data_IF_530835214808
#
_entry.id   IF_530835214808
#
_cell.length_a   1.000
_cell.length_b   1.000
_cell.length_c   1.000
_cell.angle_alpha   90.00
_cell.angle_beta   90.00
_cell.angle_gamma   90.00
#
_symmetry.space_group_name_H-M   'P 1'
#
loop_
_entity.id
_entity.type
_entity.pdbx_description
1 polymer ?
#
# COMPACT_ATOMS: atom_id res chain seq x y z
N UNK A 1 -7.07 -4.38 24.70
CA UNK A 1 -7.47 -5.99 24.16
C UNK A 1 -5.56 -6.50 24.64
N UNK A 2 -6.14 -8.12 25.33
CA UNK A 2 -5.20 -8.21 25.85
C UNK A 2 -4.58 -9.90 24.90
N UNK A 3 -3.44 -10.19 24.77
CA UNK A 3 -3.74 -11.34 23.76
C UNK A 3 -2.19 -11.79 24.20
N UNK A 4 -2.40 -13.46 24.30
CA UNK A 4 -0.92 -14.12 25.10
C UNK A 4 -0.47 -15.18 24.33
N UNK A 5 -0.48 -15.13 22.40
CA UNK A 5 0.35 -16.11 21.71
C UNK A 5 0.48 -15.04 20.41
N UNK A 6 -0.69 -13.97 19.78
CA UNK A 6 0.06 -13.01 18.06
C UNK A 6 -1.35 -11.86 18.69
N UNK A 7 -0.85 -11.39 17.77
CA UNK A 7 -1.85 -9.61 17.65
C UNK A 7 -1.99 -9.43 16.28
N UNK A 8 -3.29 -9.61 15.40
CA UNK A 8 -3.20 -8.58 14.02
C UNK A 8 -4.16 -7.32 14.41
N UNK A 9 -3.63 -6.12 13.82
CA UNK A 9 -3.93 -4.97 14.03
C UNK A 9 -4.37 -3.95 12.56
N UNK A 10 -5.10 -4.10 12.09
CA UNK A 10 -5.39 -2.84 11.40
C UNK A 10 -6.82 -1.93 11.17
N UNK A 11 -6.95 -1.46 9.98
CA UNK A 11 -7.82 0.25 10.40
C UNK A 11 -9.34 -1.11 10.22
N UNK A 12 -9.02 -1.69 9.84
CA UNK A 12 -10.75 -2.49 9.67
C UNK A 12 -10.47 -3.93 10.53
N UNK A 13 -11.60 -4.46 11.28
CA UNK A 13 -11.88 -5.10 12.45
C UNK A 13 -12.30 -6.28 11.60
N UNK A 14 -12.59 -6.33 10.36
CA UNK A 14 -12.64 -7.83 9.08
C UNK A 14 -11.68 -8.05 8.91
N UNK A 15 -10.58 -7.30 8.24
CA UNK A 15 -9.30 -7.40 8.15
C UNK A 15 -8.36 -7.89 8.87
N UNK A 16 -8.85 -8.03 10.53
CA UNK A 16 -7.79 -7.82 11.62
C UNK A 16 -8.33 -9.27 12.34
N UNK A 17 -9.22 -9.77 11.78
CA UNK A 17 -10.23 -11.10 12.00
C UNK A 17 -9.37 -11.89 10.79
N UNK A 18 -9.74 -11.69 9.83
CA UNK A 18 -8.95 -12.70 8.84
C UNK A 18 -7.69 -12.71 8.98
N UNK A 19 -6.64 -12.00 9.50
CA UNK A 19 -5.18 -12.05 9.68
C UNK A 19 -5.18 -12.78 11.32
N UNK A 20 -5.99 -12.50 11.83
CA UNK A 20 -5.95 -13.65 13.39
C UNK A 20 -6.63 -15.18 13.33
N UNK A 21 -7.56 -15.17 12.16
CA UNK A 21 -7.88 -16.54 11.89
C UNK A 21 -6.46 -17.34 11.15
N UNK A 22 -6.11 -17.20 10.42
CA UNK A 22 -4.62 -17.15 9.97
C UNK A 22 -3.58 -17.77 10.87
N UNK A 23 -3.77 -16.99 12.00
CA UNK A 23 -2.29 -17.18 12.95
C UNK A 23 -3.40 -18.08 13.61
N UNK A 24 -4.54 -18.46 13.75
CA UNK A 24 -4.90 -19.60 14.95
C UNK A 24 -5.12 -21.09 14.20
N UNK A 25 -4.70 -20.96 12.95
CA UNK A 25 -4.76 -21.93 11.69
C UNK A 25 -2.94 -22.28 11.46
N UNK A 26 -2.60 -21.67 12.32
CA UNK A 26 -0.77 -22.01 12.46
C UNK A 26 -0.38 -21.15 11.37
N UNK A 27 -0.46 -20.14 11.08
CA UNK A 27 0.01 -19.33 10.02
C UNK A 27 1.02 -18.58 10.85
N UNK A 28 2.42 -18.09 9.89
CA UNK A 28 3.52 -17.11 10.90
C UNK A 28 2.58 -15.25 10.72
N UNK A 29 3.57 -14.47 11.06
CA UNK A 29 3.45 -13.09 10.47
C UNK A 29 3.14 -12.87 9.68
N UNK A 30 3.99 -13.71 8.56
CA UNK A 30 3.84 -12.98 7.15
C UNK A 30 2.32 -13.33 6.57
N UNK A 31 2.39 -14.68 6.52
CA UNK A 31 0.99 -15.24 6.13
C UNK A 31 -0.43 -14.83 6.80
N UNK A 32 -0.65 -14.10 7.59
CA UNK A 32 -1.20 -13.20 8.75
C UNK A 32 -1.34 -11.66 8.02
N UNK A 33 -0.42 -11.16 8.10
CA UNK A 33 0.01 -9.84 6.97
C UNK A 33 -0.59 -10.06 5.39
N UNK A 34 -0.28 -11.38 4.83
CA UNK A 34 -0.75 -11.10 3.23
C UNK A 34 -1.76 -11.50 3.37
N UNK A 35 -2.82 -12.46 4.04
CA UNK A 35 -3.62 -12.44 4.22
C UNK A 35 -4.98 -11.37 4.61
N UNK A 36 -4.08 -10.35 5.57
CA UNK A 36 -5.18 -9.01 6.07
C UNK A 36 -4.78 -8.23 4.77
N UNK A 37 -4.15 -7.84 4.53
CA UNK A 37 -3.56 -7.40 2.92
C UNK A 37 -4.81 -7.20 1.98
N UNK A 38 -5.00 -8.70 1.27
CA UNK A 38 -5.60 -8.86 0.46
C UNK A 38 -7.77 -8.97 1.12
N UNK A 39 -7.72 -9.15 2.71
CA UNK A 39 -8.67 -8.51 2.84
C UNK A 39 -9.21 -6.95 2.99
N UNK A 40 -7.80 -6.51 3.66
CA UNK A 40 -8.06 -4.57 3.34
C UNK A 40 -8.44 -4.38 1.67
N UNK A 41 -7.76 -5.29 0.45
CA UNK A 41 -8.49 -4.49 -1.07
C UNK A 41 -9.66 -5.10 -0.91
N UNK A 42 -10.93 -5.65 -0.09
CA UNK A 42 -11.56 -6.11 0.14
C UNK A 42 -12.80 -5.07 0.65
N UNK A 43 -12.52 -5.13 1.75
CA UNK A 43 -13.56 -4.42 3.24
C UNK A 43 -12.80 -2.96 3.24
N UNK A 44 -11.67 -2.34 2.60
CA UNK A 44 -11.15 -1.09 3.06
C UNK A 44 -10.99 -0.49 1.83
N UNK A 45 -11.33 -0.22 0.56
CA UNK A 45 -11.19 0.10 -0.96
C UNK A 45 -10.36 1.60 -0.86
N UNK A 46 -10.89 2.57 -0.01
CA UNK A 46 -10.18 3.45 0.19
C UNK A 46 -8.15 3.79 -0.06
N UNK A 47 -7.62 2.50 0.83
CA UNK A 47 -6.80 1.96 0.97
C UNK A 47 -6.16 0.67 0.78
N UNK A 48 -6.73 -0.03 1.20
CA UNK A 48 -6.29 -1.20 0.58
C UNK A 48 -6.68 -1.77 -0.76
N UNK A 49 -5.84 -3.05 -1.44
CA UNK A 49 -5.72 -2.58 -2.85
C UNK A 49 -5.01 -3.77 -3.37
N UNK A 50 -5.23 -4.28 -4.63
CA UNK A 50 -4.18 -4.75 -5.36
C UNK A 50 -3.87 -3.96 -6.18
N UNK A 51 -4.46 -2.60 -6.56
CA UNK A 51 -4.35 -1.45 -7.95
C UNK A 51 -3.49 -0.83 -7.17
N UNK A 52 -2.42 -0.56 -6.34
CA UNK A 52 -1.58 0.40 -5.88
C UNK A 52 -0.28 -0.76 -5.25
N UNK A 53 0.54 -0.26 -4.46
CA UNK A 53 1.57 -0.62 -4.01
C UNK A 53 1.86 -0.31 -2.61
N UNK A 54 3.19 -0.58 -2.05
CA UNK A 54 3.72 0.23 -0.71
C UNK A 54 4.92 -1.09 -0.49
N UNK A 55 4.91 -1.22 0.91
CA UNK A 55 5.90 -1.29 1.82
C UNK A 55 5.54 -2.35 2.78
N UNK A 56 7.12 -3.43 3.11
CA UNK A 56 6.62 -4.31 4.00
C UNK A 56 7.78 -4.40 4.21
N UNK A 57 8.08 -3.92 6.08
CA UNK A 57 9.14 -4.45 7.00
C UNK A 57 8.96 -5.77 7.85
N UNK A 58 9.67 -6.48 7.48
CA UNK A 58 9.63 -7.97 8.28
C UNK A 58 11.25 -7.70 9.34
N UNK A 59 11.10 -8.70 10.50
CA UNK A 59 11.64 -9.12 11.63
C UNK A 59 11.08 -10.62 11.75
N UNK A 60 12.28 -11.16 11.40
CA UNK A 60 12.23 -12.69 11.70
C UNK A 60 12.48 -13.41 13.07
N UNK A 61 12.23 -14.39 13.28
CA UNK A 61 12.35 -14.77 15.02
C UNK A 61 14.08 -15.15 15.26
N UNK A 62 14.86 -15.15 14.21
CA UNK A 62 16.51 -15.30 14.00
C UNK A 62 16.88 -13.56 14.48
N UNK A 63 16.01 -12.36 14.30
CA UNK A 63 16.34 -11.37 14.58
C UNK A 63 16.70 -10.51 13.20
N UNK A 64 17.10 -11.52 11.99
CA UNK A 64 17.12 -11.19 11.22
C UNK A 64 15.87 -9.92 10.25
N UNK A 65 16.44 -8.73 9.93
CA UNK A 65 15.52 -7.63 9.66
C UNK A 65 15.32 -7.85 7.89
N UNK A 66 14.44 -7.38 7.07
CA UNK A 66 14.80 -7.35 5.61
C UNK A 66 13.09 -6.20 4.96
N UNK A 67 13.38 -6.03 4.20
CA UNK A 67 12.10 -5.07 3.50
C UNK A 67 11.73 -6.14 1.97
N UNK A 68 10.03 -5.66 1.64
CA UNK A 68 10.17 -5.97 0.35
C UNK A 68 9.68 -4.44 0.40
N UNK A 69 9.87 -4.08 -0.89
CA UNK A 69 9.71 -2.66 -2.09
C UNK A 69 8.56 -3.08 -2.80
N UNK A 70 7.62 -2.66 -2.67
CA UNK A 70 6.69 -3.40 -3.90
C UNK A 70 5.79 -1.76 -4.29
N UNK A 71 6.44 -0.26 -4.28
CA UNK A 71 5.95 0.25 -4.22
C UNK A 71 5.16 0.43 -6.30
N UNK A 72 4.65 0.84 -6.29
CA UNK A 72 4.31 1.08 -8.16
C UNK A 72 5.50 1.83 -8.25
N UNK A 73 5.83 1.56 -10.27
CA UNK A 73 6.50 1.78 -10.98
C UNK A 73 6.23 3.02 -12.01
N UNK A 74 6.60 3.78 -12.38
CA UNK A 74 6.52 4.56 -13.70
C UNK A 74 6.01 3.88 -14.93
N UNK A 75 5.14 4.33 -15.58
CA UNK A 75 4.95 2.56 -17.15
C UNK A 75 6.31 3.43 -18.01
N UNK A 76 6.64 2.44 -18.95
CA UNK A 76 7.88 2.47 -19.32
C UNK A 76 7.38 3.94 -20.41
N UNK A 77 6.77 4.45 -20.54
CA UNK A 77 5.68 5.21 -21.53
C UNK A 77 5.77 6.66 -20.75
N UNK A 78 6.25 6.85 -19.68
CA UNK A 78 6.16 7.68 -18.47
C UNK A 78 7.24 8.34 -18.81
N UNK A 79 6.91 10.31 -18.66
CA UNK A 79 8.22 10.91 -19.24
C UNK A 79 7.93 12.27 -17.96
N UNK A 80 9.38 12.81 -17.91
CA UNK A 80 8.73 13.85 -16.89
C UNK A 80 7.79 15.04 -16.90
N UNK A 81 7.68 15.26 -18.32
CA UNK A 81 6.79 16.29 -18.30
C UNK A 81 5.41 15.31 -18.82
N UNK A 82 5.20 14.71 -18.62
CA UNK A 82 3.34 14.11 -18.68
C UNK A 82 2.28 14.61 -18.27
N UNK A 83 2.41 15.31 -17.08
CA UNK A 83 1.46 15.93 -16.66
C UNK A 83 1.49 17.45 -16.95
N UNK A 84 2.11 18.10 -17.49
CA UNK A 84 2.31 19.59 -18.21
C UNK A 84 1.54 19.44 -19.33
N UNK A 85 0.92 21.05 -19.50
CA UNK A 85 0.08 21.32 -20.77
C UNK A 85 1.82 21.99 -21.50
N UNK A 86 1.28 22.59 -22.96
CA UNK A 86 2.06 23.09 -24.21
C UNK A 86 2.83 24.16 -23.02
N UNK A 87 2.42 25.18 -21.95
CA UNK A 87 2.78 26.10 -21.75
C UNK A 87 3.83 25.46 -20.33
N UNK A 88 3.93 24.50 -20.17
CA UNK A 88 4.78 24.10 -19.03
C UNK A 88 4.31 24.27 -17.86
N UNK A 89 2.56 23.92 -17.73
CA UNK A 89 2.14 24.33 -16.21
C UNK A 89 1.57 22.98 -16.16
N UNK A 90 1.61 22.38 -14.73
CA UNK A 90 0.62 21.97 -14.40
C UNK A 90 -0.95 21.73 -14.95
N UNK A 91 -1.20 20.51 -15.48
CA UNK A 91 -2.42 19.81 -15.54
C UNK A 91 -3.31 20.10 -14.11
N UNK A 92 -4.61 20.32 -13.92
CA UNK A 92 -4.91 20.23 -12.78
C UNK A 92 -5.30 19.09 -12.64
N UNK A 93 -5.56 18.09 -11.47
CA UNK A 93 -5.66 16.93 -11.13
C UNK A 93 -5.13 15.71 -12.19
N UNK A 94 -4.39 15.94 -13.09
CA UNK A 94 -4.58 15.36 -14.05
C UNK A 94 -3.31 14.23 -13.61
N UNK A 95 -2.65 13.77 -12.21
CA UNK A 95 -1.52 13.23 -11.62
C UNK A 95 -2.53 12.89 -10.31
N UNK A 96 -3.65 13.56 -9.95
CA UNK A 96 -4.32 12.75 -8.69
C UNK A 96 -5.48 11.94 -9.35
N UNK A 97 -6.22 12.57 -10.31
CA UNK A 97 -7.13 11.53 -10.94
C UNK A 97 -7.45 10.72 -12.06
N UNK A 98 -7.69 9.58 -12.37
CA UNK A 98 -7.89 8.90 -13.71
C UNK A 98 -6.84 8.43 -13.80
N UNK A 99 -6.57 7.83 -15.45
CA UNK A 99 -6.15 6.57 -15.85
C UNK A 99 -4.71 6.98 -15.80
N UNK A 100 -4.26 8.24 -16.07
CA UNK A 100 -2.57 8.98 -16.10
C UNK A 100 -1.80 8.93 -14.93
N UNK A 101 -2.85 9.23 -14.08
CA UNK A 101 -1.93 9.07 -12.57
C UNK A 101 -1.84 7.28 -12.63
N UNK A 102 -1.87 6.58 -12.49
CA UNK A 102 -1.89 5.18 -12.28
C UNK A 102 -0.59 4.92 -12.68
N UNK A 103 0.53 4.17 -11.49
CA UNK A 103 1.67 3.75 -12.02
C UNK A 103 1.05 2.32 -11.79
N UNK A 104 2.32 1.24 -12.36
CA UNK A 104 2.13 0.05 -12.38
C UNK A 104 1.85 -0.53 -11.23
N UNK A 105 0.59 -1.41 -10.81
CA UNK A 105 0.89 -1.73 -9.54
C UNK A 105 1.67 -3.01 -9.16
N UNK A 106 1.98 -2.94 -7.50
CA UNK A 106 2.79 -3.78 -7.11
C UNK A 106 2.29 -4.70 -5.69
N UNK A 107 1.17 -4.31 -5.66
CA UNK A 107 0.48 -5.03 -4.08
C UNK A 107 0.84 -6.30 -3.65
N UNK A 108 0.17 -7.34 -5.33
CA UNK A 108 0.02 -8.21 -5.49
C UNK A 108 1.60 -9.28 -5.56
N UNK A 109 2.43 -8.49 -6.47
CA UNK A 109 3.94 -8.95 -6.43
C UNK A 109 4.55 -9.42 -5.34
N UNK A 110 4.43 -7.91 -4.39
CA UNK A 110 5.14 -7.48 -2.99
C UNK A 110 4.75 -8.57 -2.03
N UNK A 111 3.34 -8.96 -1.96
CA UNK A 111 2.69 -9.64 -1.01
C UNK A 111 2.81 -11.45 -1.60
N UNK A 112 2.97 -11.94 -2.73
CA UNK A 112 3.41 -13.19 -3.09
C UNK A 112 4.93 -13.39 -2.95
N UNK A 113 5.73 -11.87 -3.20
CA UNK A 113 7.11 -12.58 -2.84
C UNK A 113 7.50 -12.98 -1.53
N UNK A 114 6.68 -11.73 -0.43
CA UNK A 114 7.13 -12.20 0.63
C UNK A 114 6.84 -13.14 1.69
N UNK A 115 5.14 -14.30 1.06
CA UNK A 115 4.61 -15.18 1.29
C UNK A 115 5.56 -16.26 0.87
N UNK A 116 5.80 -16.41 -0.76
CA UNK A 116 6.69 -17.23 -1.44
C UNK A 116 8.01 -17.39 -0.62
N UNK A 117 8.63 -16.37 0.08
CA UNK A 117 10.25 -16.40 0.52
C UNK A 117 10.22 -16.87 2.39
N UNK A 118 8.64 -15.98 3.06
CA UNK A 118 9.19 -16.01 4.15
C UNK A 118 7.71 -16.56 5.13
N UNK A 119 6.60 -17.24 4.47
CA UNK A 119 5.39 -17.61 4.20
C UNK A 119 5.79 -19.23 4.98
N UNK A 120 4.19 -19.69 5.52
CA UNK A 120 4.32 -21.18 5.54
C UNK A 120 2.81 -22.06 4.70
N UNK A 121 1.97 -21.17 4.35
CA UNK A 121 0.85 -21.46 3.95
C UNK A 121 0.84 -20.54 2.03
N UNK A 122 0.20 -21.32 1.62
CA UNK A 122 0.01 -21.39 0.40
C UNK A 122 -0.60 -19.85 -0.03
N UNK A 123 -0.57 -19.43 -1.15
CA UNK A 123 -1.06 -18.22 -1.77
C UNK A 123 -2.78 -18.25 -1.79
N UNK A 124 -3.19 -19.46 -2.29
CA UNK A 124 -4.68 -19.71 -2.00
C UNK A 124 -5.35 -19.86 -0.75
N UNK A 125 -4.53 -20.60 0.16
CA UNK A 125 -4.70 -20.66 1.64
C UNK A 125 -5.22 -19.41 2.76
N UNK A 126 -4.07 -18.25 1.96
CA UNK A 126 -4.39 -16.96 2.22
C UNK A 126 -5.37 -15.76 1.58
N UNK A 127 -5.37 -15.98 0.21
CA UNK A 127 -6.17 -15.46 -0.39
C UNK A 127 -8.30 -15.71 -0.12
N UNK A 128 -8.07 -17.15 0.17
CA UNK A 128 -9.32 -17.81 0.73
C UNK A 128 -10.66 -16.86 1.11
N UNK A 129 -10.25 -16.18 2.13
CA UNK A 129 -11.33 -15.31 3.21
C UNK A 129 -11.82 -14.05 2.29
N UNK A 130 -10.50 -13.78 1.72
CA UNK A 130 -10.90 -12.15 0.51
C UNK A 130 -11.82 -12.55 -0.77
N UNK A 131 -11.59 -13.84 -0.94
CA UNK A 131 -12.36 -14.40 -2.23
C UNK A 131 -13.60 -14.31 -1.88
N UNK A 132 -13.92 -14.75 -0.61
CA UNK A 132 -15.61 -15.55 0.43
C UNK A 132 -15.81 -13.91 0.56
N UNK A 133 -15.21 -12.87 1.04
CA UNK A 133 -15.85 -11.40 1.10
C UNK A 133 -15.84 -10.95 0.46
N UNK A 134 -15.35 -11.36 -0.95
CA UNK A 134 -16.23 -10.47 -2.18
C UNK A 134 -16.72 -11.09 -3.06
N UNK A 135 -17.07 -12.04 -2.64
CA UNK A 135 -18.05 -12.86 -3.43
C UNK A 135 -19.48 -12.98 -2.44
N UNK A 136 -19.00 -12.84 -1.39
CA UNK A 136 -20.25 -12.89 -0.50
C UNK A 136 -21.12 -11.87 -0.29
N UNK A 137 -19.93 -10.79 -0.24
CA UNK A 137 -20.22 -9.32 0.24
C UNK A 137 -20.09 -9.12 2.20
N UNK A 138 -20.17 -7.93 2.43
CA UNK A 138 -20.16 -7.73 3.88
C UNK A 138 -20.57 -6.57 3.77
N UNK A 139 -21.31 -6.76 5.16
CA UNK A 139 -22.19 -5.29 5.98
C UNK A 139 -21.17 -4.16 5.97
N UNK A 140 -21.98 -3.30 5.25
CA UNK A 140 -21.40 -1.59 4.92
C UNK A 140 -21.40 -1.22 6.42
N UNK A 141 -20.18 -0.68 6.83
CA UNK A 141 -20.10 0.46 7.59
C UNK A 141 -20.14 1.41 7.62
N UNK A 142 -21.00 2.99 8.34
CA UNK A 142 -21.42 4.04 8.23
C UNK A 142 -19.94 4.77 7.23
N UNK A 143 -19.03 4.91 7.93
CA UNK A 143 -17.69 5.00 7.63
C UNK A 143 -17.84 5.13 5.68
N UNK A 144 -17.98 3.64 5.36
CA UNK A 144 -17.66 3.13 4.20
C UNK A 144 -18.61 3.76 3.21
N UNK A 145 -20.21 4.27 3.49
CA UNK A 145 -21.17 4.53 2.86
C UNK A 145 -20.42 6.34 2.84
N UNK A 146 -20.42 6.74 3.86
CA UNK A 146 -20.03 7.70 3.52
C UNK A 146 -18.71 8.54 2.41
N UNK A 147 -18.02 7.62 2.72
CA UNK A 147 -16.61 7.40 1.47
C UNK A 147 -17.62 7.16 0.12
N UNK A 148 -18.30 6.50 -0.16
CA UNK A 148 -19.06 6.07 -1.33
C UNK A 148 -19.86 7.31 -1.91
N UNK A 149 -20.55 8.04 -0.82
CA UNK A 149 -21.08 9.48 -0.94
C UNK A 149 -20.11 10.52 -1.69
N UNK A 150 -18.96 10.47 -0.43
CA UNK A 150 -18.27 11.68 -0.77
C UNK A 150 -17.48 11.42 -1.86
N UNK A 151 -17.10 10.58 -2.57
CA UNK A 151 -16.46 10.35 -3.56
C UNK A 151 -17.58 10.24 -4.98
N UNK A 152 -18.22 10.18 -4.84
CA UNK A 152 -19.60 10.22 -6.13
C UNK A 152 -19.40 10.71 -7.09
N UNK A 153 -18.83 12.06 -6.41
CA UNK A 153 -18.71 13.37 -8.08
C UNK A 153 -17.38 12.83 -8.49
N UNK A 154 -16.62 12.09 -8.07
CA UNK A 154 -15.22 12.30 -8.24
C UNK A 154 -15.44 10.71 -9.34
N UNK A 155 -16.22 9.97 -9.12
CA UNK A 155 -16.59 8.65 -9.83
C UNK A 155 -17.24 8.76 -11.01
N UNK A 156 -17.94 9.74 -11.19
CA UNK A 156 -19.20 10.20 -12.21
C UNK A 156 -18.23 10.26 -13.88
N UNK A 157 -17.40 10.24 -14.16
CA UNK A 157 -16.26 10.56 -15.40
C UNK A 157 -15.92 9.20 -15.38
N UNK A 158 -16.02 7.99 -14.47
CA UNK A 158 -15.45 6.71 -14.37
C UNK A 158 -16.47 5.66 -14.44
N UNK A 159 -17.07 4.96 -15.29
CA UNK A 159 -18.62 4.58 -15.11
C UNK A 159 -18.28 2.78 -14.65
N UNK A 160 -17.01 2.20 -14.52
CA UNK A 160 -16.49 1.09 -13.48
C UNK A 160 -16.35 1.85 -12.22
N UNK A 161 -16.29 2.77 -11.79
CA UNK A 161 -16.44 3.29 -10.59
C UNK A 161 -17.91 3.44 -10.23
N UNK A 162 -18.59 4.18 -11.09
CA UNK A 162 -20.08 4.36 -10.86
C UNK A 162 -20.91 3.25 -10.48
N UNK A 163 -20.69 1.92 -11.66
CA UNK A 163 -21.11 0.28 -11.74
C UNK A 163 -20.90 0.02 -9.76
N UNK A 164 -19.52 0.36 -9.78
CA UNK A 164 -19.20 -0.30 -8.07
C UNK A 164 -19.73 0.19 -6.84
N UNK A 165 -19.46 1.40 -6.84
CA UNK A 165 -20.03 2.36 -5.93
C UNK A 165 -21.63 2.94 -5.38
N UNK A 166 -21.81 2.75 -6.59
CA UNK A 166 -23.45 3.14 -6.42
C UNK A 166 -24.10 1.88 -6.71
N UNK A 167 -25.41 1.85 -6.60
CA UNK A 167 -26.45 0.69 -7.09
C UNK A 167 -27.13 0.93 -8.23
N UNK A 168 -27.10 -0.17 -8.85
CA UNK A 168 -28.04 -0.34 -10.39
C UNK A 168 -29.03 0.33 -10.55
N UNK A 169 -29.67 1.09 -10.04
CA UNK A 169 -30.41 2.37 -10.13
C UNK A 169 -29.94 3.68 -9.82
N UNK A 170 -29.17 3.71 -9.63
CA UNK A 170 -28.02 5.11 -9.48
C UNK A 170 -28.25 5.86 -8.00
N UNK A 171 -29.20 4.83 -7.29
CA UNK A 171 -29.07 5.40 -5.94
C UNK A 171 -28.00 4.77 -5.18
N UNK A 172 -27.50 5.46 -3.98
CA UNK A 172 -26.72 5.28 -3.02
C UNK A 172 -26.87 3.86 -2.26
N UNK A 173 -25.80 2.78 -1.71
CA UNK A 173 -25.79 2.68 -0.80
C UNK A 173 -25.76 2.57 0.49
N UNK A 174 -26.51 2.12 1.31
CA UNK A 174 -26.63 2.47 2.81
C UNK A 174 -26.04 1.46 3.92
N UNK A 175 -25.95 1.68 5.22
CA UNK A 175 -25.42 1.61 6.30
C UNK A 175 -25.73 -0.30 6.20
N UNK A 176 -25.26 -1.32 6.63
CA UNK A 176 -26.16 -2.37 7.03
C UNK A 176 -26.67 -3.25 5.67
N UNK A 177 -26.33 -2.51 4.56
CA UNK A 177 -26.42 -3.58 3.05
C UNK A 177 -25.13 -4.24 3.40
N UNK A 178 -25.76 -5.43 2.43
CA UNK A 178 -24.34 -6.22 2.16
C UNK A 178 -24.05 -6.18 0.64
N UNK A 179 -22.63 -5.72 0.85
CA UNK A 179 -22.13 -4.94 -0.85
C UNK A 179 -21.11 -6.03 -1.09
N UNK A 180 -21.58 -6.56 -2.44
CA UNK A 180 -20.65 -7.78 -3.16
C UNK A 180 -19.71 -6.93 -4.14
N UNK A 181 -18.74 -8.01 -4.56
CA UNK A 181 -17.62 -7.66 -5.38
C UNK A 181 -17.43 -8.32 -6.30
N UNK A 182 -18.36 -8.92 -7.49
CA UNK A 182 -18.23 -10.17 -8.07
C UNK A 182 -16.73 -10.65 -9.09
N UNK A 183 -16.62 -8.68 -9.71
CA UNK A 183 -15.11 -8.81 -10.47
C UNK A 183 -14.16 -8.64 -9.88
N UNK A 184 -14.18 -8.23 -8.72
CA UNK A 184 -12.62 -8.30 -7.91
C UNK A 184 -12.84 -9.41 -7.29
N UNK A 185 -13.81 -10.65 -6.59
CA UNK A 185 -13.66 -11.87 -6.59
C UNK A 185 -13.20 -12.87 -7.64
N UNK A 186 -13.49 -12.95 -8.78
CA UNK A 186 -12.87 -13.38 -9.99
C UNK A 186 -11.58 -13.03 -10.03
N UNK A 187 -11.06 -12.03 -9.58
CA UNK A 187 -9.50 -11.48 -10.09
C UNK A 187 -8.69 -12.11 -9.05
N UNK A 188 -9.01 -12.37 -7.71
CA UNK A 188 -8.64 -12.76 -6.14
C UNK A 188 -8.38 -14.56 -6.86
N UNK A 189 -9.72 -14.86 -7.35
CA UNK A 189 -9.37 -16.66 -7.63
C UNK A 189 -8.30 -16.83 -8.86
N UNK A 190 -8.46 -15.66 -9.84
CA UNK A 190 -7.27 -15.97 -10.94
C UNK A 190 -5.59 -15.82 -10.12
N UNK A 191 -5.28 -14.86 -9.42
CA UNK A 191 -4.34 -15.08 -8.28
C UNK A 191 -4.20 -16.30 -7.31
N UNK A 192 -5.14 -16.61 -6.45
CA UNK A 192 -5.01 -17.29 -6.11
C UNK A 192 -4.89 -18.80 -6.91
N UNK A 193 -5.07 -19.02 -8.15
CA UNK A 193 -5.39 -20.37 -8.99
C UNK A 193 -3.50 -20.16 -9.85
N UNK A 194 -3.26 -18.99 -10.03
CA UNK A 194 -1.75 -18.85 -11.13
C UNK A 194 -1.04 -18.20 -10.28
N UNK A 195 -0.79 -17.45 -9.17
CA UNK A 195 -0.05 -16.97 -8.54
C UNK A 195 -0.03 -15.35 -8.73
N UNK A 196 1.35 -14.63 -8.93
CA UNK A 196 1.60 -13.63 -9.43
C UNK A 196 0.75 -13.47 -10.63
N UNK A 197 0.82 -14.32 -11.80
CA UNK A 197 0.81 -14.26 -13.19
C UNK A 197 -0.93 -14.16 -13.55
N UNK A 198 -1.71 -14.52 -12.24
CA UNK A 198 -2.91 -14.29 -12.47
C UNK A 198 -3.85 -12.85 -12.20
N UNK A 199 -2.45 -11.94 -11.85
CA UNK A 199 -2.96 -10.39 -12.13
C UNK A 199 -1.62 -9.75 -13.12
N UNK A 200 -0.58 -10.10 -13.41
CA UNK A 200 -0.04 -9.64 -14.51
C UNK A 200 0.36 -10.16 -15.52
N UNK A 201 -0.68 -11.19 -15.88
CA UNK A 201 -0.42 -11.72 -16.99
C UNK A 201 -1.89 -12.20 -17.64
N UNK A 202 -1.85 -12.72 -18.92
CA UNK A 202 -3.53 -13.40 -18.46
C UNK A 202 -4.58 -12.53 -19.06
N UNK A 203 -6.19 -13.14 -18.45
CA UNK A 203 -7.45 -12.21 -18.36
C UNK A 203 -7.10 -11.14 -17.63
N UNK A 204 -6.44 -10.84 -16.54
CA UNK A 204 -6.34 -9.06 -15.41
C UNK A 204 -5.66 -8.37 -16.37
N UNK A 205 -4.67 -8.70 -17.05
CA UNK A 205 -3.47 -8.14 -17.84
C UNK A 205 -4.36 -7.15 -19.16
N UNK A 206 -4.72 -8.28 -19.71
CA UNK A 206 -5.91 -7.40 -20.63
C UNK A 206 -7.22 -6.82 -20.26
N UNK A 207 -7.77 -7.10 -19.60
CA UNK A 207 -8.73 -5.93 -18.87
C UNK A 207 -7.99 -4.68 -18.60
N UNK A 208 -6.84 -4.89 -17.85
CA UNK A 208 -5.97 -3.59 -17.56
C UNK A 208 -5.81 -2.61 -18.82
N UNK A 209 -4.99 -3.52 -19.54
CA UNK A 209 -4.56 -2.42 -20.83
C UNK A 209 -5.54 -2.28 -21.35
N UNK A 210 -6.60 -3.19 -21.64
CA UNK A 210 -8.13 -2.24 -22.25
C UNK A 210 -8.33 -1.47 -21.91
N UNK A 211 -8.46 -0.93 -20.32
CA UNK A 211 -9.28 0.00 -19.83
C UNK A 211 -8.01 1.47 -20.32
N UNK A 212 -7.04 1.26 -19.51
CA UNK A 212 -5.92 2.31 -19.70
C UNK A 212 -5.39 2.59 -21.22
N UNK A 213 -5.80 2.22 -22.80
CA UNK A 213 -5.64 2.65 -23.53
C UNK A 213 -6.87 3.19 -23.84
N UNK A 214 -8.11 2.17 -23.43
CA UNK A 214 -9.40 3.12 -23.97
C UNK A 214 -9.72 5.15 -23.24
N UNK A 215 -8.98 4.96 -22.20
CA UNK A 215 -8.65 6.40 -21.17
C UNK A 215 -8.12 7.15 -21.31
N UNK A 216 -6.88 6.97 -22.06
CA UNK A 216 -5.35 7.61 -22.11
C UNK A 216 -4.41 7.40 -20.98
N UNK A 217 -4.91 6.01 -20.70
CA UNK A 217 -3.56 5.32 -19.48
C UNK A 217 -2.33 5.01 -20.41
N UNK A 218 -1.14 5.11 -19.76
CA UNK A 218 0.18 4.25 -20.23
C UNK A 218 0.64 3.33 -20.29
N UNK A 219 0.14 2.58 -19.13
CA UNK A 219 0.39 1.11 -18.64
C UNK A 219 -0.54 0.29 -19.40
N UNK A 220 0.59 -0.68 -20.04
CA UNK A 220 0.73 -2.29 -20.98
C UNK A 220 0.72 -2.96 -20.25
N UNK A 221 0.42 -4.11 -20.95
CA UNK A 221 1.35 -5.62 -20.60
C UNK A 221 2.12 -6.05 -20.24
N UNK A 222 3.49 -5.44 -21.41
CA UNK A 222 4.58 -5.41 -21.19
C UNK A 222 4.89 -4.96 -19.78
N UNK A 223 4.47 -3.67 -19.42
CA UNK A 223 5.09 -3.11 -17.95
C UNK A 223 4.24 -4.06 -17.12
N UNK A 224 3.05 -4.16 -16.78
CA UNK A 224 2.62 -5.62 -16.16
C UNK A 224 3.45 -7.01 -15.81
N UNK A 225 3.86 -7.40 -17.15
CA UNK A 225 4.78 -8.82 -17.33
C UNK A 225 5.43 -7.90 -16.37
N UNK A 226 6.43 -7.09 -16.85
CA UNK A 226 7.67 -6.47 -16.08
C UNK A 226 7.88 -6.26 -14.34
N UNK A 227 6.98 -6.08 -13.98
CA UNK A 227 6.84 -5.64 -12.75
C UNK A 227 7.48 -6.53 -11.51
N UNK A 228 8.50 -6.22 -10.45
CA UNK A 228 9.21 -6.79 -9.64
C UNK A 228 9.19 -6.31 -8.56
N UNK A 229 8.25 -6.92 -7.70
CA UNK A 229 8.85 -5.98 -6.11
C UNK A 229 10.36 -6.54 -5.65
N UNK A 230 10.86 -5.40 -5.01
CA UNK A 230 12.57 -5.72 -5.06
C UNK A 230 12.36 -6.22 -2.95
N UNK A 231 13.40 -6.47 -2.83
CA UNK A 231 13.58 -7.06 -1.41
C UNK A 231 14.77 -6.56 -1.17
N UNK A 232 14.65 -5.40 -0.45
CA UNK A 232 15.75 -4.18 0.03
C UNK A 232 16.31 -4.50 1.88
N UNK A 233 17.76 -4.41 1.78
CA UNK A 233 17.73 -4.23 3.16
C UNK A 233 17.02 -3.08 4.13
N UNK A 234 16.89 -3.45 5.24
CA UNK A 234 16.22 -1.68 5.97
C UNK A 234 17.12 -1.20 5.99
N UNK A 235 16.44 0.41 6.15
CA UNK A 235 16.91 1.29 7.06
C UNK A 235 17.32 0.95 8.80
N UNK A 236 18.46 0.98 8.98
CA UNK A 236 18.79 0.62 10.67
C UNK A 236 19.14 2.06 11.10
N UNK A 237 18.94 2.44 12.45
CA UNK A 237 19.42 3.30 13.56
C UNK A 237 19.01 3.27 14.92
N UNK A 238 19.77 3.79 15.78
CA UNK A 238 19.98 3.85 17.39
C UNK A 238 19.35 4.95 17.32
N UNK A 239 18.26 4.85 18.49
CA UNK A 239 17.88 5.88 19.82
C UNK A 239 18.01 5.42 21.18
N UNK A 240 18.57 5.59 22.00
CA UNK A 240 18.70 5.80 23.05
C UNK A 240 18.20 4.59 23.43
N UNK A 241 19.23 3.56 23.28
CA UNK A 241 19.36 1.61 23.58
C UNK A 241 18.69 1.22 22.90
N UNK A 242 17.75 1.50 21.64
CA UNK A 242 16.68 0.98 21.02
C UNK A 242 17.40 0.98 19.66
N UNK A 243 17.12 -0.20 18.91
CA UNK A 243 17.42 -0.70 17.60
C UNK A 243 15.95 0.03 16.93
N UNK A 244 16.05 0.41 15.65
CA UNK A 244 15.67 0.90 15.11
C UNK A 244 15.36 0.40 13.41
N UNK A 245 13.93 -0.15 13.19
CA UNK A 245 14.37 -0.92 11.39
C UNK A 245 13.14 -0.38 10.34
N UNK A 246 13.31 0.27 9.99
CA UNK A 246 12.34 0.61 9.09
C UNK A 246 12.73 0.87 7.31
N UNK A 247 11.54 1.23 6.64
CA UNK A 247 11.74 0.98 4.95
C UNK A 247 12.87 1.71 4.39
N UNK A 248 13.59 1.20 3.52
CA UNK A 248 15.08 1.93 3.10
C UNK A 248 14.01 2.70 1.88
N UNK A 249 15.26 3.49 0.93
CA UNK A 249 14.65 4.03 -0.15
C UNK A 249 14.20 2.61 -1.66
N UNK A 250 13.03 3.42 -2.22
CA UNK A 250 12.55 4.20 -2.25
C UNK A 250 11.92 5.41 -1.82
N UNK A 251 11.21 4.16 -0.52
CA UNK A 251 10.61 5.25 0.77
C UNK A 251 11.71 6.37 1.40
N UNK A 252 11.31 7.49 1.62
CA UNK A 252 12.20 8.84 2.13
C UNK A 252 11.72 8.25 3.86
N UNK A 253 11.00 7.41 4.65
CA UNK A 253 10.32 7.58 5.85
C UNK A 253 11.48 7.19 6.86
N UNK A 254 12.15 5.80 6.29
CA UNK A 254 13.12 5.71 7.36
C UNK A 254 14.16 6.73 7.32
N UNK A 255 14.57 6.99 6.30
CA UNK A 255 15.75 7.98 6.43
C UNK A 255 15.40 9.31 7.23
N UNK A 256 14.12 9.70 6.83
CA UNK A 256 13.76 11.43 7.41
C UNK A 256 13.61 10.90 9.01
N UNK A 257 12.92 9.50 9.18
CA UNK A 257 12.56 9.39 10.66
C UNK A 257 14.28 9.79 11.75
N UNK A 258 15.25 8.93 10.77
CA UNK A 258 16.60 8.67 11.67
C UNK A 258 17.15 9.90 11.51
N UNK A 259 17.32 10.63 10.58
CA UNK A 259 17.69 12.23 11.02
C UNK A 259 16.85 13.17 11.95
N UNK A 260 16.07 12.87 12.32
CA UNK A 260 14.95 13.37 12.93
C UNK A 260 15.49 13.11 14.17
N UNK A 261 15.79 11.66 14.72
CA UNK A 261 15.86 10.90 16.08
C UNK A 261 17.18 11.04 16.62
N UNK A 262 18.49 11.37 15.43
CA UNK A 262 19.56 11.19 16.06
C UNK A 262 19.81 12.53 16.24
N UNK A 263 18.91 13.68 16.16
CA UNK A 263 19.35 15.15 16.45
C UNK A 263 18.32 15.29 17.80
N UNK A 264 17.35 14.68 17.94
CA UNK A 264 16.68 14.69 19.20
C UNK A 264 17.39 13.74 19.82
N UNK A 265 18.37 12.81 20.05
CA UNK A 265 19.16 12.26 21.09
C UNK A 265 19.92 12.93 21.70
N UNK A 266 20.25 13.88 20.81
CA UNK A 266 20.93 15.03 22.03
C UNK A 266 20.19 16.31 23.26
N UNK A 267 18.89 16.05 23.05
CA UNK A 267 17.75 16.70 24.20
C UNK A 267 17.87 15.55 24.99
N UNK A 268 17.33 16.35 26.12
CA UNK A 268 15.86 15.23 27.22
C UNK A 268 14.75 15.74 27.34
N UNK A 269 14.28 14.89 26.37
CA UNK A 269 12.81 15.39 25.96
C UNK A 269 12.42 14.90 27.46
N UNK A 270 12.36 14.13 27.79
CA UNK A 270 11.38 13.32 29.18
C UNK A 270 11.51 14.90 30.32
N UNK A 271 12.38 15.77 30.69
CA UNK A 271 12.86 16.39 31.52
C UNK A 271 12.23 17.88 31.28
N UNK A 272 12.15 17.57 29.61
CA UNK A 272 11.27 18.80 28.90
C UNK A 272 10.03 18.56 28.92
N UNK A 273 9.04 17.37 29.30
CA UNK A 273 7.62 17.18 29.13
C UNK A 273 7.45 17.19 27.84
N UNK A 274 6.27 15.86 27.91
CA UNK A 274 5.69 15.93 26.75
C UNK A 274 4.96 16.77 26.43
N UNK A 275 4.60 17.45 25.06
CA UNK A 275 3.79 18.31 24.36
C UNK A 275 4.05 20.28 25.24
N UNK A 276 5.51 20.13 26.26
CA UNK A 276 5.63 21.44 26.18
C UNK A 276 5.93 22.40 25.39
N UNK A 277 6.00 24.02 25.29
CA UNK A 277 6.50 24.41 24.53
C UNK A 277 7.99 24.52 23.81
N UNK A 278 9.27 23.63 25.17
CA UNK A 278 10.21 23.17 24.93
C UNK A 278 10.64 21.62 23.57
N UNK A 279 9.74 21.16 24.27
CA UNK A 279 9.60 20.04 23.65
C UNK A 279 8.83 19.88 22.14
N UNK A 280 8.08 20.45 21.61
CA UNK A 280 7.22 21.15 20.72
C UNK A 280 8.20 21.92 19.86
N UNK A 281 9.07 22.80 20.58
CA UNK A 281 10.06 23.65 19.81
C UNK A 281 11.41 22.91 19.21
N UNK A 282 11.85 21.78 19.86
CA UNK A 282 12.81 20.89 19.33
C UNK A 282 12.43 19.78 18.62
N UNK A 283 11.08 19.38 18.42
CA UNK A 283 10.91 18.01 17.38
C UNK A 283 10.53 19.23 16.23
N UNK A 284 10.11 20.35 16.46
CA UNK A 284 9.76 20.65 15.45
C UNK A 284 10.76 21.35 14.31
N UNK A 285 12.16 21.79 15.22
CA UNK A 285 12.98 22.01 14.47
C UNK A 285 13.82 21.06 14.28
N UNK A 286 14.15 19.55 14.42
CA UNK A 286 14.56 18.43 13.84
C UNK A 286 13.61 18.38 12.72
N UNK A 287 12.54 18.07 12.73
CA UNK A 287 11.51 17.83 11.45
C UNK A 287 11.74 18.72 10.01
N UNK A 288 11.92 20.11 10.63
CA UNK A 288 12.35 21.07 9.81
C UNK A 288 13.61 21.27 8.87
N UNK A 289 14.81 20.12 9.59
CA UNK A 289 15.82 20.04 8.80
C UNK A 289 15.65 18.63 8.14
N UNK A 290 15.42 17.62 8.88
CA UNK A 290 14.90 16.61 8.42
C UNK A 290 14.03 16.25 6.51
N UNK A 291 13.10 17.34 6.86
CA UNK A 291 11.89 17.41 5.09
C UNK A 291 13.36 18.56 4.35
N UNK A 292 14.16 19.17 4.68
CA UNK A 292 14.64 20.13 3.87
C UNK A 292 15.66 19.19 2.98
N UNK A 293 16.52 18.21 3.97
CA UNK A 293 16.98 17.17 3.31
C UNK A 293 16.32 15.91 2.57
N UNK A 294 14.81 15.88 3.23
CA UNK A 294 14.30 14.76 2.36
C UNK A 294 14.08 15.54 0.61
N UNK A 295 13.84 16.57 0.50
CA UNK A 295 13.54 17.61 -0.40
C UNK A 295 14.44 17.57 -1.69
N UNK A 296 15.74 17.95 -0.88
CA UNK A 296 16.70 17.90 -2.08
C UNK A 296 17.57 16.53 -2.18
N UNK A 297 17.35 15.52 -1.75
CA UNK A 297 17.99 14.73 -1.78
C UNK A 297 17.46 13.25 -1.56
N UNK A 298 16.51 12.70 -1.60
CA UNK A 298 15.41 11.35 -1.02
C UNK A 298 15.19 11.08 -2.99
N UNK A 299 15.05 10.22 -3.07
CA UNK A 299 14.16 9.68 -4.60
C UNK A 299 14.64 7.96 -4.44
N UNK A 300 14.51 7.60 -6.19
CA UNK A 300 14.45 5.80 -6.02
C UNK A 300 15.91 6.06 -6.47
N UNK A 301 16.62 4.72 -5.88
CA UNK A 301 17.89 4.41 -5.38
C UNK A 301 18.49 3.31 -6.63
N UNK A 302 17.56 3.22 -7.49
CA UNK A 302 17.78 2.82 -9.32
C UNK A 302 17.97 3.23 -9.92
N UNK A 303 17.59 4.85 -9.69
CA UNK A 303 17.88 6.18 -10.39
C UNK A 303 18.74 6.75 -10.23
N UNK A 304 18.85 6.94 -8.71
CA UNK A 304 20.02 7.84 -7.87
C UNK A 304 20.59 6.83 -6.85
N UNK A 305 21.83 6.32 -7.86
CA UNK A 305 23.03 5.81 -6.82
C UNK A 305 23.70 6.16 -6.03
N UNK A 306 23.78 7.71 -6.35
CA UNK A 306 24.49 9.04 -5.19
C UNK A 306 23.95 9.54 -4.30
N UNK A 307 22.76 8.25 -3.20
CA UNK A 307 22.15 9.17 -2.28
C UNK A 307 22.82 9.03 -1.09
N UNK A 308 22.69 10.49 -0.64
CA UNK A 308 24.05 10.63 1.07
C UNK A 308 23.08 9.66 2.26
N UNK A 309 22.73 8.17 2.24
CA UNK A 309 22.41 7.71 2.78
C UNK A 309 23.32 7.00 4.03
N UNK A 310 24.70 7.32 4.01
CA UNK A 310 25.55 6.89 5.02
C UNK A 310 25.23 8.71 6.17
N UNK A 311 26.06 7.94 7.30
CA UNK A 311 26.07 8.99 8.71
C UNK A 311 26.16 10.72 8.69
#
# INVERSE_FOLDING_TARGET
MYAKHGMVVSTNRIASEVGTEILKRGGNAVDAAVATGFALAVVHPSAGNIGGGGFMVIRLADGTCTTFDYREKAPKAAHEKMYLDENGQLVRNLNHDGYLAVGVPGTVAGFAAALEKYGTMTLAEVLQPSIELAENGFVLSYNLVRDFQYLAPQFADYPGSVKKFSKPDGSFYEMDEIWQQPDLAATLRRIAEKGRDGFYKGKTAEIFETEMKANGGLITRADLAAYQAVERKPVENSYRGYTLYSMAPPSSGGITLSIMLNILEGYNLEKMGHNSADYIHVVTEAMRRAYADRAEYLGDPDFNPDLPLEK
#
